data_IF_447946856454
#
_entry.id   IF_447946856454
#
_cell.length_a   1.000
_cell.length_b   1.000
_cell.length_c   1.000
_cell.angle_alpha   90.00
_cell.angle_beta   90.00
_cell.angle_gamma   90.00
#
_symmetry.space_group_name_H-M   'P 1'
#
loop_
_entity.id
_entity.type
_entity.pdbx_description
1 polymer ?
#
# COMPACT_ATOMS: atom_id res chain seq x y z
N UNK A 1 33.33 -22.03 42.31
CA UNK A 1 31.79 -21.68 43.00
C UNK A 1 30.92 -21.61 42.09
N UNK A 2 30.19 -22.81 42.40
CA UNK A 2 28.97 -23.08 41.33
C UNK A 2 27.62 -22.00 41.25
N UNK A 3 26.83 -21.46 41.30
CA UNK A 3 26.00 -20.65 40.86
C UNK A 3 24.81 -21.54 41.72
N UNK A 4 24.65 -20.72 43.15
CA UNK A 4 23.62 -21.45 44.01
C UNK A 4 21.90 -20.96 43.30
N UNK A 5 21.61 -22.07 42.04
CA UNK A 5 19.99 -21.67 41.81
C UNK A 5 19.04 -21.45 42.81
N UNK A 6 18.48 -19.91 43.26
CA UNK A 6 17.31 -19.99 44.12
C UNK A 6 15.90 -20.68 43.66
N UNK A 7 15.43 -21.49 44.60
CA UNK A 7 14.10 -21.60 44.08
C UNK A 7 13.40 -20.67 43.89
N UNK A 8 12.42 -20.56 42.89
CA UNK A 8 11.08 -19.46 42.88
C UNK A 8 10.10 -19.84 43.75
N UNK A 9 9.73 -18.38 45.18
CA UNK A 9 8.82 -18.31 46.07
C UNK A 9 7.77 -19.38 45.22
N UNK A 10 6.90 -20.13 45.87
CA UNK A 10 5.16 -20.59 45.89
C UNK A 10 4.48 -19.48 46.09
N UNK A 11 3.46 -19.01 44.94
CA UNK A 11 2.58 -18.10 45.01
C UNK A 11 1.37 -18.63 46.18
N UNK A 12 0.77 -17.88 46.47
CA UNK A 12 -0.34 -17.70 47.35
C UNK A 12 -1.25 -19.25 46.58
N UNK A 13 -1.60 -20.14 47.33
CA UNK A 13 -2.43 -21.20 47.16
C UNK A 13 -4.00 -20.75 46.65
N UNK A 14 -4.69 -21.32 45.65
CA UNK A 14 -5.69 -20.84 45.71
C UNK A 14 -6.58 -21.06 46.13
N UNK A 15 -7.67 -20.17 46.99
CA UNK A 15 -9.26 -21.10 47.65
C UNK A 15 -9.62 -21.44 46.80
N UNK A 16 -10.04 -22.80 47.36
CA UNK A 16 -11.16 -23.89 47.39
C UNK A 16 -12.58 -23.29 46.70
N UNK A 17 -12.83 -23.14 45.46
CA UNK A 17 -14.59 -23.11 45.02
C UNK A 17 -14.50 -21.46 44.15
N UNK A 18 -13.34 -20.78 44.33
CA UNK A 18 -12.59 -19.61 43.62
C UNK A 18 -12.64 -19.73 41.86
N UNK A 19 -13.89 -19.51 41.12
CA UNK A 19 -13.58 -18.81 39.83
C UNK A 19 -12.40 -18.47 39.78
N UNK A 20 -11.39 -18.69 39.18
CA UNK A 20 -10.18 -18.02 39.32
C UNK A 20 -10.14 -16.92 38.14
N UNK A 21 -9.23 -15.68 37.72
CA UNK A 21 -9.38 -14.84 37.13
C UNK A 21 -9.67 -15.24 35.84
N UNK A 22 -10.83 -14.70 35.54
CA UNK A 22 -11.27 -15.35 34.05
C UNK A 22 -10.36 -14.31 33.18
N UNK A 23 -9.74 -15.21 32.38
CA UNK A 23 -8.65 -14.36 31.16
C UNK A 23 -10.09 -13.35 30.32
N UNK A 24 -9.66 -12.53 30.16
CA UNK A 24 -10.57 -11.61 28.94
C UNK A 24 -9.54 -12.13 27.91
N UNK A 25 -10.80 -12.68 27.32
CA UNK A 25 -10.57 -13.25 25.48
C UNK A 25 -10.88 -11.82 24.71
N UNK A 26 -10.01 -10.95 24.43
CA UNK A 26 -10.31 -9.79 23.35
C UNK A 26 -10.54 -10.36 22.12
N UNK A 27 -11.67 -11.14 21.80
CA UNK A 27 -12.30 -11.38 20.56
C UNK A 27 -12.89 -10.19 19.73
N UNK A 28 -12.76 -9.71 18.41
CA UNK A 28 -13.11 -8.59 18.15
C UNK A 28 -13.72 -9.41 17.00
N UNK A 29 -15.11 -9.31 16.76
CA UNK A 29 -15.51 -9.99 15.16
C UNK A 29 -15.39 -8.62 14.53
N UNK A 30 -15.03 -9.51 12.82
CA UNK A 30 -14.59 -8.47 12.02
C UNK A 30 -14.93 -9.25 10.89
N UNK A 31 -15.50 -8.22 9.86
CA UNK A 31 -16.28 -8.86 8.54
C UNK A 31 -15.47 -8.15 7.41
N UNK A 32 -15.49 -9.26 6.41
CA UNK A 32 -14.88 -8.83 5.11
C UNK A 32 -16.04 -7.58 4.99
N UNK A 33 -14.97 -6.94 2.96
CA UNK A 33 -16.08 -5.73 2.64
C UNK A 33 -17.36 -6.27 2.13
N UNK A 34 -17.19 -7.57 1.42
CA UNK A 34 -17.48 -8.22 0.55
C UNK A 34 -19.41 -8.77 1.49
N UNK A 35 -18.86 -9.26 2.15
CA UNK A 35 -20.15 -9.71 3.75
C UNK A 35 -20.53 -8.32 4.18
N UNK A 36 -19.90 -7.34 4.62
CA UNK A 36 -20.59 -5.83 4.81
C UNK A 36 -21.63 -5.56 3.50
N UNK A 37 -21.39 -5.56 2.70
CA UNK A 37 -22.62 -5.21 0.92
C UNK A 37 -23.22 -6.06 1.46
N UNK A 38 -23.59 -7.24 1.39
CA UNK A 38 -24.43 -8.56 1.04
C UNK A 38 -25.08 -7.97 2.18
N UNK A 39 -25.10 -8.00 3.61
CA UNK A 39 -25.92 -7.53 4.89
C UNK A 39 -26.52 -6.20 4.67
N UNK A 40 -25.72 -5.47 4.22
CA UNK A 40 -26.62 -3.84 3.60
C UNK A 40 -27.20 -3.70 2.36
N UNK A 41 -27.07 -4.36 1.45
CA UNK A 41 -27.81 -4.52 0.58
C UNK A 41 -29.46 -5.66 0.32
N UNK A 42 -29.20 -6.71 1.25
CA UNK A 42 -30.22 -6.83 1.74
C UNK A 42 -31.32 -5.98 2.66
N UNK A 43 -30.28 -5.12 3.72
CA UNK A 43 -30.89 -4.60 4.45
C UNK A 43 -32.06 -3.43 4.07
N UNK A 44 -31.48 -3.18 2.38
CA UNK A 44 -31.96 -2.03 1.97
C UNK A 44 -32.82 -2.33 0.78
N UNK A 45 -32.92 -4.20 0.96
CA UNK A 45 -34.16 -4.87 0.08
C UNK A 45 -35.33 -4.67 0.85
N UNK A 46 -34.98 -5.07 1.77
CA UNK A 46 -36.74 -5.72 2.72
C UNK A 46 -36.74 -4.39 3.82
N UNK A 47 -35.53 -3.49 4.41
CA UNK A 47 -35.70 -2.50 5.15
C UNK A 47 -36.09 -2.90 6.42
N UNK A 48 -35.85 -4.24 6.98
CA UNK A 48 -36.57 -4.85 8.37
C UNK A 48 -35.05 -5.21 8.61
N UNK A 49 -34.53 -4.65 9.72
CA UNK A 49 -32.65 -5.03 10.78
C UNK A 49 -33.28 -6.53 11.45
N UNK A 50 -34.44 -7.11 12.16
CA UNK A 50 -34.48 -7.94 12.56
C UNK A 50 -34.32 -9.33 11.14
N UNK A 51 -35.43 -9.28 10.45
CA UNK A 51 -35.23 -9.88 9.24
C UNK A 51 -33.66 -10.14 8.84
N UNK A 52 -33.17 -8.93 8.89
CA UNK A 52 -31.80 -9.26 8.08
C UNK A 52 -30.46 -9.68 9.13
N UNK A 53 -30.79 -9.76 10.48
CA UNK A 53 -30.27 -10.16 11.60
C UNK A 53 -30.23 -11.87 11.36
N UNK A 54 -31.32 -11.84 11.52
CA UNK A 54 -32.45 -13.45 11.57
C UNK A 54 -31.33 -14.16 10.03
N UNK A 55 -31.90 -13.64 9.15
CA UNK A 55 -30.81 -14.46 7.57
C UNK A 55 -29.54 -14.48 7.59
N UNK A 56 -28.44 -13.49 8.10
CA UNK A 56 -27.54 -13.21 8.17
C UNK A 56 -27.08 -13.95 9.85
N UNK A 57 -27.58 -13.98 10.58
CA UNK A 57 -26.90 -14.17 11.50
C UNK A 57 -27.96 -15.35 12.81
N UNK A 58 -28.30 -16.72 12.12
CA UNK A 58 -29.21 -17.17 12.97
C UNK A 58 -29.17 -17.70 14.51
N UNK A 59 -27.93 -17.96 14.54
CA UNK A 59 -27.10 -18.49 15.65
C UNK A 59 -26.88 -17.43 16.27
N UNK A 60 -27.24 -16.02 16.35
CA UNK A 60 -26.76 -14.98 17.32
C UNK A 60 -27.21 -14.59 18.42
N UNK A 61 -27.04 -15.03 19.85
CA UNK A 61 -27.49 -14.89 21.25
C UNK A 61 -28.32 -13.74 21.23
N UNK A 62 -29.93 -13.54 22.18
CA UNK A 62 -30.43 -12.80 21.98
C UNK A 62 -29.87 -11.60 22.60
N UNK A 63 -29.07 -11.71 23.43
CA UNK A 63 -28.10 -10.63 24.55
C UNK A 63 -27.43 -10.01 23.60
N UNK A 64 -27.03 -10.56 22.35
CA UNK A 64 -26.30 -9.63 20.99
C UNK A 64 -26.93 -8.82 20.10
N UNK A 65 -28.27 -9.38 20.02
CA UNK A 65 -28.96 -8.47 19.41
C UNK A 65 -28.60 -6.82 18.62
N UNK A 66 -28.92 -6.25 19.41
CA UNK A 66 -28.92 -4.81 19.97
C UNK A 66 -27.41 -4.42 19.27
N UNK A 67 -26.09 -5.16 20.36
CA UNK A 67 -24.70 -5.43 19.58
C UNK A 67 -24.63 -5.59 17.91
N UNK A 68 -25.65 -6.43 17.51
CA UNK A 68 -25.07 -6.74 15.90
C UNK A 68 -26.18 -5.90 15.12
N UNK A 69 -27.43 -5.39 15.41
CA UNK A 69 -28.35 -4.40 15.26
C UNK A 69 -27.11 -2.69 14.99
N UNK A 70 -26.67 -2.12 16.00
CA UNK A 70 -25.97 -0.91 16.11
C UNK A 70 -24.66 -1.17 15.01
N UNK A 71 -24.00 -2.34 14.86
CA UNK A 71 -23.32 -2.92 14.03
C UNK A 71 -23.56 -2.09 12.66
N UNK A 72 -24.71 -2.83 11.97
CA UNK A 72 -25.08 -2.86 10.84
C UNK A 72 -25.58 -1.19 10.64
N UNK A 73 -26.59 -0.49 11.38
CA UNK A 73 -26.50 0.63 11.16
C UNK A 73 -25.45 1.67 11.07
N UNK A 74 -23.97 1.20 11.85
CA UNK A 74 -22.91 1.67 11.76
C UNK A 74 -22.29 1.35 10.25
N UNK A 75 -22.25 0.31 9.65
CA UNK A 75 -22.04 -0.37 8.65
C UNK A 75 -22.81 0.87 7.31
N UNK A 76 -24.46 0.93 7.46
CA UNK A 76 -25.04 1.35 6.58
C UNK A 76 -24.30 3.33 6.33
N UNK A 77 -23.84 3.64 7.73
CA UNK A 77 -23.77 5.09 7.59
C UNK A 77 -22.51 5.20 6.90
N UNK A 78 -21.54 4.23 7.21
CA UNK A 78 -20.19 4.33 6.44
C UNK A 78 -19.88 3.61 5.22
N UNK A 79 -21.87 3.45 4.34
CA UNK A 79 -21.68 2.87 3.11
C UNK A 79 -20.92 2.77 2.04
N UNK A 80 -20.40 3.92 1.32
CA UNK A 80 -19.40 4.37 0.82
C UNK A 80 -18.65 3.84 1.16
N UNK A 81 -17.48 4.21 1.77
CA UNK A 81 -16.41 3.97 2.07
C UNK A 81 -15.98 2.11 2.08
N UNK A 82 -17.13 1.35 2.77
CA UNK A 82 -16.78 -0.30 2.21
C UNK A 82 -17.07 -0.05 0.72
N UNK A 83 -18.16 0.17 0.26
CA UNK A 83 -18.06 -0.07 -1.15
C UNK A 83 -16.67 0.32 -2.21
N UNK A 84 -15.59 1.57 -2.26
CA UNK A 84 -15.07 1.63 -2.40
C UNK A 84 -13.38 0.68 -1.86
N UNK A 85 -13.63 0.41 -0.69
CA UNK A 85 -12.83 -0.63 -0.35
C UNK A 85 -13.12 -1.81 -1.07
N UNK A 86 -14.43 -2.60 -1.65
CA UNK A 86 -14.56 -3.53 -1.80
C UNK A 86 -14.05 -3.84 -3.33
N UNK A 87 -14.38 -2.74 -3.90
CA UNK A 87 -13.86 -2.53 -5.39
C UNK A 87 -12.49 -1.54 -5.50
N UNK A 88 -11.77 -1.98 -4.62
CA UNK A 88 -10.29 -1.77 -4.62
C UNK A 88 -9.81 -3.29 -5.27
N UNK A 89 -8.45 -3.31 -5.71
CA UNK A 89 -7.94 -4.85 -6.39
C UNK A 89 -7.61 -5.51 -4.34
N UNK A 90 -7.80 -6.96 -4.49
CA UNK A 90 -7.97 -7.80 -3.46
C UNK A 90 -9.00 -6.85 -2.11
N UNK A 91 -9.38 -6.09 -2.47
CA UNK A 91 -10.46 -5.28 -1.17
C UNK A 91 -11.46 -5.76 -0.85
N UNK A 92 -12.34 -6.81 -1.24
CA UNK A 92 -13.68 -8.12 -0.86
C UNK A 92 -13.29 -8.56 0.61
N UNK A 93 -11.72 -9.20 0.48
CA UNK A 93 -11.50 -10.03 1.81
C UNK A 93 -11.15 -9.16 3.18
N UNK A 94 -10.70 -7.44 2.58
CA UNK A 94 -10.35 -6.32 3.56
C UNK A 94 -11.21 -6.71 4.50
N UNK A 95 -10.94 -6.48 6.13
CA UNK A 95 -11.83 -6.49 6.96
C UNK A 95 -12.36 -4.71 7.58
N UNK A 96 -11.56 -4.19 7.52
CA UNK A 96 -10.56 -3.06 7.67
C UNK A 96 -10.23 -1.88 6.44
N UNK A 97 -10.55 -0.88 6.63
CA UNK A 97 -9.74 0.24 5.63
C UNK A 97 -8.71 0.83 6.61
N UNK A 98 -7.42 1.49 6.26
CA UNK A 98 -6.64 2.32 6.74
C UNK A 98 -6.18 3.49 5.97
N UNK A 99 -6.66 4.73 6.16
CA UNK A 99 -6.41 5.40 5.57
C UNK A 99 -5.11 5.32 5.24
N UNK A 100 -4.32 5.90 3.62
CA UNK A 100 -3.27 5.63 2.69
C UNK A 100 -2.64 6.79 3.78
N UNK A 101 -1.55 6.96 4.51
CA UNK A 101 -0.64 7.46 5.55
C UNK A 101 -0.67 7.98 7.00
N UNK A 102 -1.93 7.46 7.58
CA UNK A 102 -2.51 7.34 8.64
C UNK A 102 -1.74 6.82 10.12
N UNK A 103 -0.71 5.80 9.26
CA UNK A 103 0.22 5.54 10.40
C UNK A 103 2.03 5.97 9.83
N UNK A 104 1.74 7.48 9.55
CA UNK A 104 3.31 7.82 9.26
C UNK A 104 3.77 8.06 10.54
N UNK A 105 5.09 7.88 10.24
CA UNK A 105 5.86 8.20 11.68
C UNK A 105 6.24 10.03 11.44
N UNK A 106 6.67 10.12 9.87
CA UNK A 106 6.46 11.53 9.78
C UNK A 106 5.77 11.84 9.07
N UNK A 107 5.32 13.47 9.34
CA UNK A 107 4.05 14.13 8.91
C UNK A 107 3.99 14.12 6.87
N UNK A 108 3.23 14.82 6.60
CA UNK A 108 3.40 14.76 5.36
C UNK A 108 4.65 15.55 4.39
N UNK A 109 4.27 16.51 5.50
CA UNK A 109 5.21 17.86 4.99
C UNK A 109 6.60 17.97 5.01
N UNK A 110 7.06 16.84 6.67
CA UNK A 110 8.25 16.45 6.35
C UNK A 110 8.72 15.13 4.70
N UNK A 111 8.02 14.88 4.72
CA UNK A 111 8.08 13.95 3.87
C UNK A 111 8.36 14.73 2.27
N UNK A 112 7.56 15.59 2.07
CA UNK A 112 7.65 16.26 1.22
C UNK A 112 9.05 16.95 1.01
N UNK A 113 9.19 17.64 2.10
CA UNK A 113 11.07 18.13 2.75
C UNK A 113 11.74 16.80 1.70
N UNK A 114 11.85 15.64 2.20
CA UNK A 114 12.82 14.43 1.99
C UNK A 114 12.41 14.50 0.45
N UNK A 115 11.10 14.29 -0.34
CA UNK A 115 11.17 14.46 -1.49
C UNK A 115 11.74 15.20 -2.61
N UNK A 116 11.89 16.53 -2.29
CA UNK A 116 12.50 17.80 -2.89
C UNK A 116 13.78 17.61 -2.34
N UNK A 117 14.65 17.48 -1.26
CA UNK A 117 16.21 16.83 -1.79
C UNK A 117 16.15 15.61 -2.40
N UNK A 118 15.46 15.14 -2.65
CA UNK A 118 15.61 13.66 -3.35
C UNK A 118 15.71 14.05 -5.05
N UNK A 119 14.46 15.20 -4.75
CA UNK A 119 14.76 15.48 -6.62
C UNK A 119 16.00 16.22 -7.18
N UNK A 120 16.38 17.38 -6.05
CA UNK A 120 17.45 18.55 -6.26
C UNK A 120 18.76 17.81 -6.93
N UNK A 121 19.32 16.76 -5.81
CA UNK A 121 19.99 15.88 -6.00
C UNK A 121 20.07 15.04 -7.00
N UNK A 122 18.43 14.69 -7.80
CA UNK A 122 18.47 14.11 -9.33
C UNK A 122 18.90 14.89 -10.27
N UNK A 123 18.24 16.32 -9.82
CA UNK A 123 18.34 16.93 -11.08
C UNK A 123 20.27 17.44 -11.14
N UNK A 124 20.89 17.48 -10.16
CA UNK A 124 22.67 17.74 -10.01
C UNK A 124 23.31 16.01 -10.73
N UNK A 125 22.44 14.93 -10.36
CA UNK A 125 23.11 13.59 -11.03
C UNK A 125 22.89 13.13 -10.54
N UNK A 126 23.43 13.52 -8.99
CA UNK A 126 23.64 12.75 -7.90
C UNK A 126 22.82 11.87 -7.23
N UNK A 127 23.29 10.17 -7.64
CA UNK A 127 22.50 9.43 -7.31
C UNK A 127 22.25 8.92 -5.55
N UNK A 128 21.04 9.18 -5.13
CA UNK A 128 20.65 9.02 -3.70
C UNK A 128 20.60 7.40 -3.36
N UNK A 129 21.58 7.20 -2.60
CA UNK A 129 21.41 6.20 -1.94
C UNK A 129 20.29 5.63 -0.82
N UNK A 130 20.03 4.28 -0.55
CA UNK A 130 19.06 3.73 0.95
C UNK A 130 20.00 4.57 1.90
N UNK A 131 21.35 4.67 1.92
CA UNK A 131 21.84 5.14 3.44
C UNK A 131 21.94 6.66 3.40
N UNK A 132 22.15 7.44 2.31
CA UNK A 132 21.70 8.78 2.38
C UNK A 132 20.06 9.23 2.86
N UNK A 133 19.47 8.43 2.14
CA UNK A 133 18.09 8.60 2.56
C UNK A 133 17.87 8.66 4.05
N UNK A 134 18.55 7.21 4.99
CA UNK A 134 18.31 7.25 5.90
C UNK A 134 18.39 7.98 6.84
N UNK A 135 19.91 9.01 6.44
CA UNK A 135 20.71 9.85 7.18
C UNK A 135 20.03 10.80 7.18
N UNK A 136 19.52 11.48 6.03
CA UNK A 136 18.58 12.77 6.01
C UNK A 136 17.00 12.52 6.82
N UNK A 137 16.94 11.49 6.74
CA UNK A 137 15.38 10.93 7.41
C UNK A 137 15.37 11.22 8.61
N UNK A 138 16.39 10.65 9.29
CA UNK A 138 17.13 11.43 10.78
C UNK A 138 16.64 12.56 10.89
N UNK A 139 17.57 13.29 10.16
CA UNK A 139 17.95 14.65 10.52
C UNK A 139 16.47 15.46 10.86
N UNK A 140 15.95 15.00 9.61
CA UNK A 140 14.12 15.79 9.44
C UNK A 140 13.33 15.40 10.42
N UNK A 141 13.64 13.87 10.81
CA UNK A 141 12.73 13.83 11.69
C UNK A 141 13.17 13.93 13.40
N UNK A 142 14.87 14.42 13.30
CA UNK A 142 15.09 15.30 14.73
C UNK A 142 14.31 16.68 14.23
N UNK A 143 14.23 17.50 13.42
CA UNK A 143 13.97 18.35 13.50
C UNK A 143 12.54 18.37 13.47
N UNK A 144 11.67 17.43 12.74
CA UNK A 144 10.15 17.77 13.70
C UNK A 144 9.73 17.21 14.63
N UNK A 145 11.17 17.11 15.63
CA UNK A 145 11.22 16.21 17.14
C UNK A 145 10.30 14.98 17.37
N UNK A 146 10.33 14.13 16.22
CA UNK A 146 9.93 12.68 16.08
C UNK A 146 10.83 11.87 16.28
N UNK A 147 10.80 11.49 17.94
CA UNK A 147 11.95 11.01 18.42
C UNK A 147 11.24 9.49 19.15
N UNK A 148 11.22 8.31 19.12
CA UNK A 148 12.34 7.33 18.08
C UNK A 148 12.25 7.18 16.94
N UNK A 149 12.92 8.02 16.14
CA UNK A 149 12.65 7.69 14.28
C UNK A 149 13.54 6.46 13.75
N UNK A 150 13.93 5.68 13.43
CA UNK A 150 14.64 4.11 13.39
C UNK A 150 14.98 4.53 11.52
N UNK A 151 13.98 5.40 10.67
CA UNK A 151 14.18 5.28 8.91
C UNK A 151 14.49 3.66 8.84
N UNK A 152 13.92 2.57 9.02
CA UNK A 152 13.83 1.60 8.90
C UNK A 152 13.99 1.01 7.53
N UNK A 153 14.31 -0.23 6.58
CA UNK A 153 13.90 -0.45 5.86
C UNK A 153 12.95 -0.87 5.06
N UNK A 154 11.62 -1.20 6.11
CA UNK A 154 10.19 -0.85 5.92
C UNK A 154 9.73 0.51 5.62
N UNK A 155 9.91 1.26 6.55
CA UNK A 155 9.56 2.30 6.46
C UNK A 155 10.39 3.17 4.74
N UNK A 156 11.68 2.79 4.90
CA UNK A 156 12.33 3.46 3.13
C UNK A 156 11.41 2.71 2.31
N UNK A 157 10.97 1.62 2.16
CA UNK A 157 10.56 1.17 1.20
C UNK A 157 8.97 1.24 0.69
N UNK A 158 8.07 1.79 1.97
CA UNK A 158 6.85 2.38 1.82
C UNK A 158 6.90 3.85 1.66
N UNK A 159 8.05 4.65 1.68
CA UNK A 159 8.40 5.90 1.56
C UNK A 159 8.72 6.14 0.05
N UNK A 160 9.45 5.23 -0.34
CA UNK A 160 9.54 5.21 -2.11
C UNK A 160 8.33 4.91 -3.10
N UNK A 161 7.49 3.88 -2.12
CA UNK A 161 6.12 3.34 -3.06
C UNK A 161 5.58 4.45 -3.09
N UNK A 162 4.88 4.86 -1.51
CA UNK A 162 4.34 6.14 -1.68
C UNK A 162 4.43 7.33 -2.63
N UNK A 163 5.77 7.53 -3.06
CA UNK A 163 6.08 8.95 -3.74
C UNK A 163 6.47 8.49 -4.89
N UNK A 164 6.39 7.17 -5.31
CA UNK A 164 6.93 6.85 -6.70
C UNK A 164 8.36 6.50 -7.43
N UNK A 165 9.10 6.46 -6.04
CA UNK A 165 10.73 6.80 -5.98
C UNK A 165 11.20 5.74 -6.19
N UNK A 166 12.27 5.38 -7.78
CA UNK A 166 13.24 4.60 -7.24
C UNK A 166 14.63 4.77 -7.47
N UNK A 167 15.78 4.40 -6.23
CA UNK A 167 16.63 4.65 -6.04
C UNK A 167 17.46 4.24 -7.11
N UNK A 168 17.17 3.69 -8.07
CA UNK A 168 17.91 3.29 -9.25
C UNK A 168 19.04 4.40 -9.90
N UNK A 169 20.11 4.32 -9.94
CA UNK A 169 21.16 5.10 -10.69
C UNK A 169 21.39 4.67 -12.52
N UNK A 170 21.09 6.49 -13.17
CA UNK A 170 21.26 6.40 -14.72
C UNK A 170 22.74 5.12 -14.81
N UNK A 171 21.88 4.66 -15.49
CA UNK A 171 23.13 3.28 -16.50
C UNK A 171 23.91 3.63 -17.32
N UNK A 172 22.77 4.12 -18.17
CA UNK A 172 23.64 4.90 -19.37
C UNK A 172 23.04 6.43 -20.25
N UNK A 173 24.14 7.33 -20.79
CA UNK A 173 24.44 8.53 -21.00
C UNK A 173 22.79 8.50 -21.89
N UNK A 174 22.23 7.72 -22.75
CA UNK A 174 21.17 8.47 -23.56
C UNK A 174 19.83 8.39 -22.16
N UNK A 175 19.82 8.78 -21.05
CA UNK A 175 18.86 9.20 -19.77
C UNK A 175 19.19 11.01 -19.50
N UNK A 176 19.82 11.43 -19.88
CA UNK A 176 20.25 13.04 -19.73
C UNK A 176 19.38 13.43 -20.44
N UNK A 177 18.41 13.93 -19.95
CA UNK A 177 17.10 14.59 -20.29
C UNK A 177 17.75 16.51 -20.87
N UNK A 178 17.60 16.15 -21.88
CA UNK A 178 18.20 17.93 -22.00
C UNK A 178 17.25 18.77 -21.84
N UNK A 179 17.56 20.15 -21.48
CA UNK A 179 17.13 21.47 -20.66
C UNK A 179 15.87 21.52 -21.42
N UNK A 180 16.26 21.48 -22.99
CA UNK A 180 14.81 21.55 -23.56
C UNK A 180 13.68 20.69 -24.03
N UNK A 181 13.67 19.55 -22.87
CA UNK A 181 12.97 18.02 -23.61
C UNK A 181 11.70 17.89 -23.85
N UNK A 182 11.15 19.29 -23.74
CA UNK A 182 9.52 19.75 -23.90
C UNK A 182 9.22 19.86 -25.11
N UNK A 183 10.36 20.97 -25.39
CA UNK A 183 9.76 21.62 -26.86
C UNK A 183 10.53 20.98 -28.07
N UNK A 184 11.80 19.65 -27.49
CA UNK A 184 11.82 18.84 -28.83
C UNK A 184 11.08 17.63 -28.88
N UNK A 185 10.66 18.05 -27.82
CA UNK A 185 9.28 16.26 -27.77
C UNK A 185 7.87 16.87 -28.71
N UNK A 186 7.55 17.88 -28.71
CA UNK A 186 6.57 18.71 -29.64
C UNK A 186 7.14 19.03 -31.17
N UNK A 187 8.22 19.47 -30.88
CA UNK A 187 8.39 19.65 -32.65
C UNK A 187 8.97 18.18 -33.31
N UNK A 188 9.36 17.44 -32.44
CA UNK A 188 9.54 15.83 -32.82
C UNK A 188 8.22 15.58 -33.19
N UNK A 189 7.14 15.66 -32.51
CA UNK A 189 5.65 15.16 -32.57
C UNK A 189 4.98 15.92 -33.89
N UNK A 190 5.48 17.40 -33.71
CA UNK A 190 4.58 17.71 -35.59
C UNK A 190 5.26 17.26 -36.44
N UNK A 191 6.56 17.26 -36.53
CA UNK A 191 7.41 16.71 -37.86
C UNK A 191 6.57 15.79 -38.10
N UNK A 192 6.72 14.20 -36.99
CA UNK A 192 5.98 13.23 -37.39
C UNK A 192 4.41 12.88 -37.71
N UNK A 193 3.84 14.18 -37.25
CA UNK A 193 2.37 14.17 -37.91
C UNK A 193 2.43 14.85 -39.07
N UNK A 194 3.02 15.72 -39.66
CA UNK A 194 3.10 16.19 -41.04
C UNK A 194 4.01 15.30 -41.59
N UNK A 195 4.81 14.66 -41.71
CA UNK A 195 5.64 13.64 -42.68
C UNK A 195 4.19 12.07 -42.21
N UNK A 196 3.66 12.33 -41.34
CA UNK A 196 2.55 11.15 -41.28
C UNK A 196 1.45 11.08 -42.75
N UNK A 197 0.98 13.06 -42.82
CA UNK A 197 -0.18 13.50 -43.59
C UNK A 197 0.69 13.41 -44.85
N UNK A 198 1.65 14.01 -45.29
CA UNK A 198 2.38 14.11 -46.90
C UNK A 198 2.24 12.61 -46.91
N UNK A 199 3.06 11.55 -46.30
CA UNK A 199 2.56 10.36 -47.02
C UNK A 199 1.45 9.30 -46.80
N UNK A 200 0.70 9.85 -46.38
CA UNK A 200 -1.13 9.55 -45.88
C UNK A 200 -1.03 8.15 -45.24
N UNK A 201 -0.37 7.79 -44.36
CA UNK A 201 0.44 7.08 -43.43
C UNK A 201 -0.89 6.92 -42.13
N UNK A 202 -1.95 6.27 -42.21
CA UNK A 202 -3.06 5.92 -41.23
C UNK A 202 -2.54 4.94 -40.07
N UNK A 203 -1.29 4.67 -40.13
CA UNK A 203 -1.11 3.56 -39.29
C UNK A 203 0.44 4.08 -39.11
N UNK A 204 1.20 4.08 -38.07
CA UNK A 204 2.45 4.30 -37.53
C UNK A 204 2.46 3.02 -36.75
N UNK A 205 3.93 2.31 -37.17
CA UNK A 205 4.41 1.40 -35.96
C UNK A 205 5.58 1.93 -35.56
N UNK A 206 6.25 1.42 -34.26
CA UNK A 206 7.57 1.57 -33.80
C UNK A 206 8.19 0.15 -34.03
N UNK A 207 9.31 0.54 -34.56
CA UNK A 207 10.34 -0.11 -35.18
C UNK A 207 11.52 -0.10 -33.83
N UNK A 208 11.33 -0.92 -32.88
CA UNK A 208 12.58 -0.57 -32.20
C UNK A 208 13.48 -2.07 -32.29
N UNK A 209 14.96 -2.13 -32.31
CA UNK A 209 15.57 -3.10 -32.61
C UNK A 209 15.83 -3.76 -30.49
N UNK A 210 14.82 -4.60 -30.28
CA UNK A 210 15.19 -5.38 -29.11
C UNK A 210 16.37 -6.39 -29.34
N UNK A 211 17.15 -6.20 -28.43
CA UNK A 211 18.29 -6.59 -28.32
C UNK A 211 17.90 -8.05 -27.36
N UNK A 212 18.02 -8.91 -28.23
CA UNK A 212 17.50 -10.51 -27.87
C UNK A 212 18.61 -11.30 -27.13
N UNK A 213 18.95 -11.08 -26.18
CA UNK A 213 19.91 -11.85 -25.73
C UNK A 213 20.13 -13.80 -25.60
N UNK A 214 20.38 -14.24 -26.43
CA UNK A 214 20.70 -15.59 -26.38
C UNK A 214 21.43 -16.24 -25.80
N UNK A 215 21.51 -16.21 -24.38
CA UNK A 215 22.45 -17.21 -23.92
C UNK A 215 23.01 -18.68 -24.82
N UNK A 216 23.79 -18.59 -25.32
CA UNK A 216 24.45 -19.58 -26.54
C UNK A 216 24.06 -21.04 -26.16
N UNK A 217 23.06 -22.13 -26.57
CA UNK A 217 22.90 -22.58 -27.37
C UNK A 217 22.05 -23.22 -28.51
N UNK A 218 23.03 -23.36 -29.48
CA UNK A 218 22.72 -23.66 -31.05
C UNK A 218 20.92 -23.55 -31.50
N UNK A 219 20.39 -23.19 -31.88
CA UNK A 219 19.43 -22.90 -33.36
C UNK A 219 19.48 -21.64 -33.91
N UNK A 220 19.70 -22.16 -35.41
CA UNK A 220 19.07 -21.39 -36.22
C UNK A 220 17.92 -20.62 -36.38
N UNK A 221 17.25 -19.60 -35.99
CA UNK A 221 15.75 -19.45 -36.54
C UNK A 221 15.48 -18.29 -37.43
N UNK A 222 15.59 -18.51 -38.41
CA UNK A 222 15.23 -17.54 -39.69
C UNK A 222 13.79 -17.03 -39.10
N UNK A 223 13.29 -15.95 -38.75
CA UNK A 223 12.42 -14.92 -38.60
C UNK A 223 12.01 -14.37 -39.99
N UNK A 224 11.18 -15.39 -40.79
CA UNK A 224 10.47 -14.91 -41.87
C UNK A 224 9.46 -13.48 -41.52
N UNK A 225 9.18 -12.60 -41.62
CA UNK A 225 8.43 -11.37 -41.69
C UNK A 225 7.38 -11.92 -42.65
N UNK A 226 5.89 -11.99 -41.92
CA UNK A 226 4.77 -11.73 -42.66
C UNK A 226 4.24 -10.66 -42.25
#
# INVERSE_FOLDING_TARGET
MAPTQRRRPIGRPRLPGGEGRKVKTHTVSSFAASHKIEVLDHFDAHNDIEMTINHFYPELPVAKFNSRRTLIYTWKSSRRSIEALRDEVGGADKKKARKKGEATILSKEDEADLVCWICELRDEGVPVTATMLRLQAHEVAKAAGVAPFKASWCWQHHFKARHRLSLRCKTRQGQIRPPDLLETAQKFAEEVKQKAAEIGATRIYNADQTGIFILFTYLLLFAVFI
#
